data_IF_007034703830
#
_entry.id   IF_007034703830
#
_cell.length_a   1.000
_cell.length_b   1.000
_cell.length_c   1.000
_cell.angle_alpha   90.00
_cell.angle_beta   90.00
_cell.angle_gamma   90.00
#
_symmetry.space_group_name_H-M   'P 1'
#
loop_
_entity.id
_entity.type
_entity.pdbx_description
1 polymer ?
#
# COMPACT_ATOMS: atom_id res chain seq x y z
N UNK A 1 -10.74 13.18 -8.31
CA UNK A 1 -10.02 12.62 -8.64
C UNK A 1 -9.49 11.51 -8.03
N UNK A 2 -8.55 10.53 -8.37
CA UNK A 2 -8.14 9.28 -7.03
C UNK A 2 -6.63 9.67 -6.94
N UNK A 3 -6.31 9.70 -5.62
CA UNK A 3 -4.78 8.92 -5.38
C UNK A 3 -4.82 7.63 -4.68
N UNK A 4 -3.25 7.74 -4.63
CA UNK A 4 -2.56 6.16 -4.30
C UNK A 4 -2.58 6.78 -2.60
N UNK A 5 -3.11 5.05 -1.91
CA UNK A 5 -3.22 5.44 -0.44
C UNK A 5 -2.17 4.31 -0.52
N UNK A 6 -0.86 4.02 0.95
CA UNK A 6 -0.51 2.78 1.48
C UNK A 6 -0.65 3.01 3.22
N UNK A 7 -1.46 1.49 3.14
CA UNK A 7 -1.58 1.18 4.56
C UNK A 7 -0.44 0.34 5.24
N UNK A 8 0.17 1.45 6.06
CA UNK A 8 1.85 0.47 6.51
C UNK A 8 1.82 0.50 7.87
N UNK A 9 3.05 -0.30 8.85
CA UNK A 9 2.92 -0.55 9.80
C UNK A 9 4.61 -0.18 9.97
N UNK A 10 5.15 -0.15 11.64
CA UNK A 10 6.15 0.07 11.77
C UNK A 10 6.94 -1.05 11.57
N UNK A 11 8.13 -1.58 11.46
CA UNK A 11 8.90 -2.30 10.85
C UNK A 11 9.01 -3.13 12.80
N UNK A 12 9.02 -4.40 13.23
CA UNK A 12 9.44 -5.07 14.39
C UNK A 12 8.59 -4.57 15.31
N UNK A 13 7.30 -3.49 15.30
CA UNK A 13 6.76 -3.27 16.14
C UNK A 13 4.63 -4.12 16.16
N UNK A 14 4.09 -3.55 16.95
CA UNK A 14 2.98 -4.53 16.99
C UNK A 14 2.39 -3.54 15.68
N UNK A 15 1.31 -4.24 14.67
CA UNK A 15 1.08 -3.62 13.32
C UNK A 15 -0.04 -3.05 13.63
N UNK A 16 -1.01 -3.31 14.08
CA UNK A 16 -2.49 -2.58 14.41
C UNK A 16 -2.03 -1.73 15.37
N UNK A 17 -1.68 -1.48 16.58
CA UNK A 17 -0.97 -0.34 17.17
C UNK A 17 -0.16 0.69 16.54
N UNK A 18 0.41 0.28 15.49
CA UNK A 18 1.15 1.37 14.44
C UNK A 18 1.30 1.65 13.36
N UNK A 19 -0.08 0.68 12.79
CA UNK A 19 -0.68 1.27 11.37
C UNK A 19 -0.87 2.81 11.00
N UNK A 20 -0.71 2.74 10.11
CA UNK A 20 -0.72 4.33 9.54
C UNK A 20 -1.33 4.47 7.92
N UNK A 21 -1.96 5.16 6.93
CA UNK A 21 -2.20 5.41 5.43
C UNK A 21 -1.19 6.83 5.77
N UNK A 22 -0.70 6.20 4.35
CA UNK A 22 0.01 7.39 3.76
C UNK A 22 -0.47 7.49 2.01
N UNK A 23 -0.17 8.95 1.89
CA UNK A 23 -0.99 9.10 0.79
C UNK A 23 0.32 10.02 -0.41
N UNK A 24 0.64 9.40 -1.22
CA UNK A 24 0.84 9.36 -2.31
C UNK A 24 0.77 10.99 -2.82
N UNK A 25 1.83 12.27 -2.95
CA UNK A 25 1.63 13.21 -3.61
C UNK A 25 0.80 13.18 -4.59
N UNK A 26 1.20 12.19 -6.06
CA UNK A 26 0.25 12.43 -7.05
C UNK A 26 -1.09 11.92 -7.23
N UNK A 27 -1.45 12.61 -7.84
CA UNK A 27 -3.42 12.14 -8.04
C UNK A 27 -2.96 11.94 -9.69
N UNK A 28 -4.72 11.31 -9.92
CA UNK A 28 -5.12 10.81 -11.18
C UNK A 28 -6.74 11.06 -11.73
N UNK A 29 -6.29 11.37 -12.75
CA UNK A 29 -8.11 11.64 -13.24
C UNK A 29 -9.03 10.77 -12.83
N UNK A 30 -8.24 9.56 -13.61
CA UNK A 30 -9.20 7.91 -13.59
C UNK A 30 -8.59 6.91 -13.24
N UNK A 31 -9.36 5.97 -12.51
CA UNK A 31 -9.19 4.85 -11.94
C UNK A 31 -8.13 4.04 -12.89
N UNK A 32 -7.97 3.78 -13.98
CA UNK A 32 -7.16 2.92 -15.10
C UNK A 32 -5.81 3.75 -15.32
N UNK A 33 -5.74 5.03 -15.00
CA UNK A 33 -4.17 5.59 -14.83
C UNK A 33 -3.59 5.81 -13.12
N UNK A 34 -4.78 5.53 -12.48
CA UNK A 34 -4.10 5.16 -10.83
C UNK A 34 -3.83 4.07 -10.74
N UNK A 35 -4.48 2.53 -11.28
CA UNK A 35 -4.25 1.21 -11.41
C UNK A 35 -2.90 1.21 -12.54
N UNK A 36 -2.54 1.62 -13.43
CA UNK A 36 -1.21 1.96 -13.97
C UNK A 36 0.05 2.30 -13.21
N UNK A 37 -0.26 3.08 -12.93
CA UNK A 37 1.09 3.70 -11.70
C UNK A 37 1.04 2.46 -10.58
N UNK A 38 -0.13 2.12 -9.77
CA UNK A 38 -0.30 1.46 -8.47
C UNK A 38 0.66 0.09 -8.79
N UNK A 39 0.19 -0.60 -10.20
CA UNK A 39 0.90 -1.65 -10.56
C UNK A 39 2.37 -1.76 -11.15
N UNK A 40 2.80 -0.56 -11.54
CA UNK A 40 4.13 -0.24 -12.67
C UNK A 40 4.86 -1.12 -12.07
N UNK A 41 5.73 -2.19 -12.53
CA UNK A 41 6.94 -2.78 -12.22
C UNK A 41 8.06 -2.24 -13.06
N UNK A 42 9.00 -1.45 -13.17
CA UNK A 42 9.85 -0.91 -14.11
C UNK A 42 11.34 -1.53 -13.86
N UNK A 43 10.82 -2.32 -12.71
CA UNK A 43 12.60 -3.21 -11.81
C UNK A 43 12.40 -4.48 -12.12
N UNK A 44 13.24 -5.14 -12.59
CA UNK A 44 13.16 -5.99 -13.16
C UNK A 44 13.35 -7.56 -11.55
N UNK A 45 12.77 -7.28 -10.68
CA UNK A 45 12.77 -7.47 -9.46
C UNK A 45 11.75 -8.07 -8.85
N UNK A 46 10.75 -7.38 -9.83
CA UNK A 46 9.08 -8.00 -9.34
C UNK A 46 8.37 -7.36 -8.43
N UNK A 47 9.09 -6.08 -8.18
CA UNK A 47 8.64 -4.85 -6.72
C UNK A 47 7.84 -4.17 -7.72
N UNK A 48 6.43 -3.56 -7.23
CA UNK A 48 6.27 -2.17 -7.82
C UNK A 48 6.62 -0.90 -7.83
N UNK A 49 6.96 0.17 -8.21
CA UNK A 49 7.88 0.82 -8.23
C UNK A 49 6.92 1.96 -7.31
N UNK A 50 5.35 2.62 -6.70
CA UNK A 50 5.41 3.09 -5.63
C UNK A 50 5.31 2.26 -4.42
N UNK A 51 5.64 0.80 -4.24
CA UNK A 51 5.86 0.40 -3.11
C UNK A 51 7.75 0.15 -2.91
N UNK A 52 8.57 0.36 -3.19
CA UNK A 52 9.53 0.61 -3.57
C UNK A 52 10.12 1.83 -2.99
N UNK A 53 10.17 3.01 -4.02
CA UNK A 53 9.96 4.49 -3.46
C UNK A 53 9.38 4.54 -2.75
N UNK A 54 8.43 4.30 -1.57
CA UNK A 54 7.67 4.38 -0.21
C UNK A 54 8.56 4.10 0.45
N UNK A 55 9.15 2.36 0.49
CA UNK A 55 9.82 1.97 1.60
C UNK A 55 11.40 2.55 1.51
N UNK A 56 12.12 2.92 0.29
CA UNK A 56 13.07 3.45 0.50
C UNK A 56 13.36 5.15 1.19
N UNK A 57 12.28 5.84 0.43
CA UNK A 57 11.97 7.32 1.25
C UNK A 57 11.94 6.88 3.12
N UNK A 58 10.97 5.94 3.21
CA UNK A 58 11.24 5.22 4.61
C UNK A 58 12.15 4.74 5.07
N UNK A 59 13.13 4.89 4.75
CA UNK A 59 14.39 4.00 4.99
C UNK A 59 14.35 2.93 5.70
N UNK A 60 13.22 2.40 5.10
CA UNK A 60 12.98 0.68 5.44
C UNK A 60 12.53 0.80 7.05
N UNK A 61 12.07 1.68 7.38
CA UNK A 61 11.02 2.08 8.82
C UNK A 61 9.61 1.51 8.62
N UNK A 62 9.04 1.29 7.40
CA UNK A 62 7.79 0.94 7.75
C UNK A 62 7.33 -0.32 6.29
N UNK A 63 6.63 -1.46 6.46
CA UNK A 63 6.69 -2.20 5.42
C UNK A 63 5.24 -2.30 5.48
N UNK A 64 3.85 -2.50 4.43
CA UNK A 64 3.24 -1.84 3.74
C UNK A 64 2.48 -3.08 4.10
N UNK A 65 1.21 -3.24 4.25
CA UNK A 65 0.08 -3.92 4.52
C UNK A 65 -0.92 -4.27 3.47
N UNK A 66 -1.31 -3.04 2.69
CA UNK A 66 -2.01 -2.27 1.52
C UNK A 66 -1.74 -1.52 0.62
N UNK A 67 -2.12 -1.11 -0.40
CA UNK A 67 -1.85 -0.04 -1.11
C UNK A 67 -3.24 -0.06 -1.83
N UNK A 68 -3.55 0.83 -2.65
CA UNK A 68 -5.15 1.24 -3.28
C UNK A 68 -5.19 2.46 -3.94
N UNK A 69 -5.84 2.53 -4.95
CA UNK A 69 -6.56 3.46 -5.54
C UNK A 69 -7.57 3.82 -4.86
N UNK A 70 -7.93 5.20 -4.56
CA UNK A 70 -8.99 5.78 -3.49
C UNK A 70 -9.82 7.08 -4.25
N UNK A 71 -10.69 6.71 -4.65
CA UNK A 71 -11.42 8.74 -4.99
C UNK A 71 -12.60 8.51 -3.59
N UNK A 72 -12.12 9.51 -3.07
CA UNK A 72 -13.04 10.02 -1.45
C UNK A 72 -14.23 10.57 -2.11
N UNK A 73 -14.69 11.12 -3.48
CA UNK A 73 -16.30 11.76 -3.88
C UNK A 73 -17.00 10.31 -4.33
N UNK A 74 -16.50 9.81 -4.95
CA UNK A 74 -17.52 8.39 -5.75
C UNK A 74 -17.30 7.40 -4.71
N UNK A 75 -16.18 7.46 -3.72
CA UNK A 75 -15.80 6.19 -2.73
C UNK A 75 -15.50 4.24 -3.36
N UNK A 76 -14.87 4.85 -4.96
CA UNK A 76 -14.85 3.95 -5.30
C UNK A 76 -13.55 3.13 -5.40
N UNK A 77 -12.90 2.76 -5.04
CA UNK A 77 -11.60 1.47 -4.30
C UNK A 77 -11.06 0.23 -5.55
N UNK A 78 -9.86 0.16 -5.46
CA UNK A 78 -9.00 -0.66 -5.97
C UNK A 78 -7.61 -0.97 -5.02
N UNK A 79 -7.67 -2.11 -4.65
CA UNK A 79 -6.31 -2.13 -3.27
C UNK A 79 -5.50 -3.97 -4.19
N UNK A 80 -4.81 -3.85 -3.35
CA UNK A 80 -2.95 -4.75 -3.95
C UNK A 80 -2.68 -5.02 -2.64
N UNK A 81 -2.32 -6.19 -1.93
CA UNK A 81 -1.97 -6.72 -1.03
C UNK A 81 -0.66 -7.44 -1.57
N UNK A 82 0.77 -7.30 -0.62
CA UNK A 82 1.91 -8.40 -0.58
C UNK A 82 1.70 -9.59 -1.10
N UNK A 83 2.44 -10.22 -1.92
CA UNK A 83 2.45 -11.49 -1.57
C UNK A 83 3.81 -12.06 -0.74
N UNK A 84 3.75 -12.88 0.07
CA UNK A 84 4.55 -13.21 1.00
C UNK A 84 5.32 -14.66 0.49
N UNK A 85 6.48 -14.42 -0.13
CA UNK A 85 6.83 -15.80 -1.23
C UNK A 85 6.93 -16.60 0.25
N UNK A 86 7.68 -16.70 1.57
CA UNK A 86 7.92 -17.14 2.29
C UNK A 86 7.26 -17.25 3.55
N UNK A 87 5.49 -16.87 3.35
CA UNK A 87 4.42 -16.70 4.36
C UNK A 87 4.42 -15.42 4.51
N UNK A 88 3.17 -14.96 5.58
CA UNK A 88 3.20 -13.31 5.76
C UNK A 88 4.43 -13.72 7.36
N UNK A 89 4.75 -12.77 7.56
CA UNK A 89 5.73 -11.84 9.25
C UNK A 89 4.75 -12.63 10.02
N UNK A 90 5.80 -13.22 10.73
CA UNK A 90 5.09 -13.65 12.30
C UNK A 90 4.11 -12.22 13.14
N UNK A 91 4.36 -11.22 12.66
CA UNK A 91 4.01 -10.08 13.62
C UNK A 91 2.57 -9.77 12.59
N UNK A 92 2.42 -10.19 11.87
CA UNK A 92 1.03 -10.39 10.90
C UNK A 92 0.16 -11.81 10.68
N UNK A 93 0.73 -12.86 11.49
CA UNK A 93 -0.06 -13.97 11.66
C UNK A 93 -1.50 -13.75 12.76
N UNK A 94 -2.61 -14.14 11.88
CA UNK A 94 -3.65 -14.03 12.69
C UNK A 94 -4.63 -12.64 11.97
N UNK A 95 -3.89 -11.55 11.49
CA UNK A 95 -4.50 -10.41 11.00
C UNK A 95 -4.74 -10.46 9.69
N UNK A 96 -6.48 -9.88 9.79
CA UNK A 96 -7.03 -9.90 8.36
C UNK A 96 -7.21 -8.46 8.16
N UNK A 97 -6.30 -7.53 7.19
CA UNK A 97 -6.61 -6.35 6.99
C UNK A 97 -7.72 -6.19 5.33
N UNK A 98 -8.50 -6.99 5.88
CA UNK A 98 -9.61 -7.04 3.90
C UNK A 98 -10.89 -6.27 4.56
N UNK A 99 -11.03 -5.87 5.83
CA UNK A 99 -11.99 -5.15 6.11
C UNK A 99 -11.58 -3.62 6.42
N UNK A 100 -10.49 -3.63 6.47
CA UNK A 100 -9.68 -2.35 6.59
C UNK A 100 -9.42 -1.23 5.63
N UNK A 101 -10.20 -0.19 5.53
CA UNK A 101 -10.54 0.53 4.21
C UNK A 101 -9.31 1.96 4.33
N UNK A 102 -9.14 2.04 3.12
CA UNK A 102 -7.59 3.08 3.11
C UNK A 102 -7.79 4.22 3.52
N UNK A 103 -7.38 4.93 4.60
CA UNK A 103 -8.41 6.39 5.01
C UNK A 103 -7.26 6.93 5.64
N UNK A 104 -7.45 8.59 4.98
CA UNK A 104 -6.53 9.39 5.42
C UNK A 104 -6.85 10.41 6.40
#
# INVERSE_FOLDING_TARGET
>A
MYKILILAYLITQDPIATQQTFQMERTFDTMEECKKELMLQTRDNGTYDVMWEFVTDGEFKWDWLMAGCKNDLTGEEFVIEPTYPKGKPKELEGLDFSDQRLEV
#
